data_IF_086192950802
#
_entry.id   IF_086192950802
#
_cell.length_a   1.000
_cell.length_b   1.000
_cell.length_c   1.000
_cell.angle_alpha   90.00
_cell.angle_beta   90.00
_cell.angle_gamma   90.00
#
_symmetry.space_group_name_H-M   'P 1'
#
loop_
_entity.id
_entity.type
_entity.pdbx_description
1 polymer ?
#
# COMPACT_ATOMS: atom_id res chain seq x y z
N UNK A 1 -5.69 4.60 -14.52
CA UNK A 1 -4.32 4.50 -14.62
C UNK A 1 -4.40 6.10 -14.75
N UNK A 2 -3.12 7.12 -13.95
CA UNK A 2 -3.15 8.51 -14.45
C UNK A 2 -1.70 8.36 -15.45
N UNK A 3 -2.23 8.11 -16.17
CA UNK A 3 -0.71 8.32 -17.03
C UNK A 3 0.50 9.47 -17.02
N UNK A 4 1.25 9.70 -16.85
CA UNK A 4 2.50 10.59 -16.90
C UNK A 4 2.52 10.93 -18.27
N UNK A 5 2.02 12.04 -18.47
CA UNK A 5 1.71 12.39 -20.11
C UNK A 5 3.56 13.05 -20.20
N UNK A 6 4.07 12.28 -21.17
CA UNK A 6 5.72 12.76 -21.19
C UNK A 6 5.15 13.09 -22.37
N UNK A 7 5.51 14.31 -22.61
CA UNK A 7 5.12 15.27 -23.73
C UNK A 7 6.81 14.91 -24.72
N UNK A 8 6.98 14.09 -25.45
CA UNK A 8 8.45 13.84 -26.12
C UNK A 8 8.84 15.11 -27.50
N UNK A 9 7.77 16.04 -27.94
CA UNK A 9 7.94 17.39 -28.52
C UNK A 9 8.58 18.37 -27.64
N UNK A 10 7.99 18.77 -27.09
CA UNK A 10 8.00 19.73 -26.22
C UNK A 10 9.84 19.47 -25.80
N UNK A 11 10.36 18.24 -25.04
CA UNK A 11 11.14 17.51 -24.45
C UNK A 11 12.37 17.83 -25.43
N UNK A 12 12.22 17.58 -26.76
CA UNK A 12 13.13 18.03 -27.49
C UNK A 12 13.46 19.08 -27.75
N UNK A 13 12.19 20.10 -28.20
CA UNK A 13 12.77 21.47 -28.25
C UNK A 13 13.47 21.84 -27.12
N UNK A 14 13.43 21.89 -25.84
CA UNK A 14 14.08 21.58 -24.89
C UNK A 14 15.63 21.41 -24.94
N UNK A 15 16.08 20.20 -25.38
CA UNK A 15 16.99 20.10 -25.94
C UNK A 15 17.80 20.76 -26.59
N UNK A 16 17.14 21.00 -28.07
CA UNK A 16 17.79 21.85 -29.18
C UNK A 16 17.75 23.01 -28.05
N UNK A 17 17.02 23.33 -27.97
CA UNK A 17 17.61 24.85 -27.24
C UNK A 17 18.54 25.46 -25.93
N UNK A 18 18.81 23.94 -25.34
CA UNK A 18 19.88 23.92 -24.81
C UNK A 18 21.26 23.27 -25.42
N UNK A 19 21.24 23.80 -26.67
CA UNK A 19 22.46 23.10 -27.52
C UNK A 19 22.46 21.23 -28.17
N UNK A 20 21.64 20.92 -27.81
CA UNK A 20 21.87 19.16 -27.97
C UNK A 20 21.10 19.13 -30.07
N UNK A 21 22.08 18.32 -30.65
CA UNK A 21 21.64 18.02 -32.07
C UNK A 21 20.53 17.22 -32.01
N UNK A 22 19.59 17.87 -32.69
CA UNK A 22 18.22 17.23 -33.02
C UNK A 22 18.51 15.91 -33.56
N UNK A 23 19.14 15.00 -34.27
CA UNK A 23 18.83 13.38 -33.73
C UNK A 23 19.38 13.13 -32.17
N UNK A 24 20.50 13.85 -31.71
CA UNK A 24 20.42 13.64 -30.45
C UNK A 24 19.31 13.83 -29.56
N UNK A 25 19.05 14.87 -29.55
CA UNK A 25 17.65 15.09 -28.93
C UNK A 25 16.15 14.27 -29.18
N UNK A 26 15.92 13.78 -30.06
CA UNK A 26 15.31 12.77 -31.07
C UNK A 26 15.59 11.17 -29.99
N UNK A 27 16.48 11.08 -30.17
CA UNK A 27 17.15 9.93 -29.38
C UNK A 27 16.70 9.53 -27.97
N UNK A 28 17.28 10.74 -27.13
CA UNK A 28 17.28 10.83 -26.56
C UNK A 28 15.63 10.89 -25.68
N UNK A 29 14.85 11.63 -26.21
CA UNK A 29 13.04 11.34 -26.13
C UNK A 29 12.62 10.32 -26.17
N UNK A 30 13.16 9.48 -27.03
CA UNK A 30 12.48 8.63 -27.91
C UNK A 30 12.93 6.90 -26.44
N UNK A 31 14.33 7.19 -26.21
CA UNK A 31 14.72 6.20 -24.76
C UNK A 31 13.98 6.57 -23.54
N UNK A 32 13.74 8.00 -22.91
CA UNK A 32 13.02 8.45 -21.84
C UNK A 32 11.21 7.61 -22.31
N UNK A 33 11.16 7.95 -23.13
CA UNK A 33 9.54 7.38 -23.33
C UNK A 33 9.22 6.25 -23.42
N UNK A 34 10.19 5.08 -24.21
CA UNK A 34 10.56 4.05 -23.59
C UNK A 34 10.20 3.49 -22.24
N UNK A 35 11.15 4.32 -21.81
CA UNK A 35 11.46 3.52 -19.93
C UNK A 35 9.93 3.91 -19.46
N UNK A 36 9.62 5.05 -19.75
CA UNK A 36 8.18 5.48 -18.94
C UNK A 36 6.84 5.02 -19.20
N UNK A 37 7.01 4.35 -20.44
CA UNK A 37 5.95 3.25 -21.09
C UNK A 37 6.10 2.06 -20.28
N UNK A 38 7.07 1.66 -20.13
CA UNK A 38 7.27 0.27 -19.67
C UNK A 38 7.37 -0.09 -17.94
N UNK A 39 7.72 0.87 -17.15
CA UNK A 39 7.76 1.31 -15.46
C UNK A 39 6.09 0.92 -15.67
N UNK A 40 5.83 -0.09 -14.78
CA UNK A 40 4.78 -0.30 -14.09
C UNK A 40 4.62 0.41 -12.83
N UNK A 41 4.28 1.38 -12.23
CA UNK A 41 4.41 2.35 -11.35
C UNK A 41 3.08 1.88 -10.51
N UNK A 42 2.82 1.73 -9.03
CA UNK A 42 2.55 1.55 -8.13
C UNK A 42 1.84 2.61 -8.84
N UNK A 43 -0.01 2.82 -8.33
CA UNK A 43 -1.11 3.55 -9.03
C UNK A 43 -2.01 4.25 -7.28
N UNK A 44 -1.92 5.12 -7.46
CA UNK A 44 -3.14 5.76 -6.55
C UNK A 44 -4.48 4.53 -6.22
N UNK A 45 -4.69 3.49 -6.93
CA UNK A 45 -5.33 2.66 -6.70
C UNK A 45 -4.99 1.78 -6.06
N UNK A 46 -3.66 1.50 -6.95
CA UNK A 46 -3.15 0.11 -5.60
C UNK A 46 -2.67 0.48 -4.25
N UNK A 47 -1.99 1.80 -3.78
CA UNK A 47 -2.35 2.14 -2.88
C UNK A 47 -3.56 2.34 -1.96
N UNK A 48 -4.67 2.78 -2.18
CA UNK A 48 -5.74 2.76 -2.24
C UNK A 48 -6.55 1.03 -1.60
N UNK A 49 -6.35 0.56 -2.96
CA UNK A 49 -6.63 -1.01 -2.70
C UNK A 49 -5.62 -1.60 -1.38
N UNK A 50 -4.63 -1.27 -1.12
CA UNK A 50 -3.85 -1.86 0.13
C UNK A 50 -4.21 -1.45 1.32
N UNK A 51 -4.79 0.33 1.01
CA UNK A 51 -4.69 0.27 2.59
C UNK A 51 -6.22 -0.13 2.83
N UNK A 52 -6.87 -0.48 1.98
CA UNK A 52 -8.24 -1.16 2.28
C UNK A 52 -8.12 -2.74 3.01
N UNK A 53 -7.29 -3.23 2.39
CA UNK A 53 -6.62 -4.37 2.86
C UNK A 53 -6.43 -4.74 3.75
N UNK A 54 -5.17 -3.80 4.44
CA UNK A 54 -5.05 -3.42 6.16
C UNK A 54 -5.84 -2.97 6.53
N UNK A 55 -6.60 -1.88 5.84
CA UNK A 55 -7.91 -1.74 7.50
C UNK A 55 -8.92 -3.11 7.47
N UNK A 56 -9.14 -3.90 6.79
CA UNK A 56 -10.05 -4.76 6.74
C UNK A 56 -9.09 -6.04 7.79
N UNK A 57 -8.15 -6.19 7.63
CA UNK A 57 -7.08 -7.04 8.30
C UNK A 57 -6.95 -6.60 9.83
N UNK A 58 -6.82 -5.12 10.01
CA UNK A 58 -7.03 -4.76 11.46
C UNK A 58 -8.37 -5.40 12.13
N UNK A 59 -9.55 -4.74 11.19
CA UNK A 59 -10.56 -5.17 11.81
C UNK A 59 -11.20 -6.64 12.30
N UNK A 60 -10.31 -7.47 11.10
CA UNK A 60 -10.89 -8.94 11.87
C UNK A 60 -10.06 -9.22 12.61
N UNK A 61 -8.58 -8.92 13.24
CA UNK A 61 -7.54 -9.11 14.05
C UNK A 61 -8.25 -8.60 15.40
N UNK A 62 -9.02 -7.24 15.26
CA UNK A 62 -9.74 -6.53 16.46
C UNK A 62 -10.52 -7.34 17.10
N UNK A 63 -11.43 -8.21 16.04
CA UNK A 63 -12.62 -9.01 16.32
C UNK A 63 -12.26 -10.60 16.80
N UNK A 64 -11.01 -11.32 16.22
CA UNK A 64 -9.92 -12.25 16.93
C UNK A 64 -9.56 -11.65 18.35
N UNK A 65 -9.37 -10.77 18.87
CA UNK A 65 -8.79 -10.47 19.90
C UNK A 65 -10.11 -10.17 20.90
N UNK A 66 -11.18 -9.52 20.52
CA UNK A 66 -12.85 -9.63 21.33
C UNK A 66 -12.74 -10.71 21.57
N UNK A 67 -13.03 -11.68 20.56
CA UNK A 67 -13.53 -13.34 21.21
C UNK A 67 -12.46 -13.91 22.10
N UNK A 68 -10.64 -14.07 22.18
CA UNK A 68 -10.21 -14.82 22.94
C UNK A 68 -10.56 -13.46 24.28
N UNK A 69 -10.56 -12.19 24.14
CA UNK A 69 -10.54 -11.89 25.53
C UNK A 69 -12.17 -12.36 26.37
N UNK A 70 -12.88 -11.96 25.87
CA UNK A 70 -14.28 -12.59 26.29
C UNK A 70 -13.92 -14.05 26.60
N UNK A 71 -13.75 -14.86 25.96
CA UNK A 71 -13.62 -16.51 25.82
C UNK A 71 -12.84 -16.38 27.01
N UNK A 72 -11.64 -15.63 27.64
CA UNK A 72 -10.44 -16.09 28.56
C UNK A 72 -11.28 -15.25 29.62
N UNK A 73 -11.96 -14.15 30.15
CA UNK A 73 -13.00 -13.46 30.80
C UNK A 73 -13.84 -14.63 31.82
N UNK A 74 -14.58 -14.96 30.43
CA UNK A 74 -15.27 -16.61 31.03
C UNK A 74 -15.08 -17.51 31.70
N UNK A 75 -13.27 -18.21 31.26
CA UNK A 75 -13.06 -19.08 31.71
C UNK A 75 -12.24 -18.63 33.20
N UNK A 76 -12.11 -17.59 33.33
CA UNK A 76 -11.46 -17.29 34.69
C UNK A 76 -12.06 -17.19 35.72
N UNK A 77 -13.30 -16.40 35.35
CA UNK A 77 -14.64 -16.46 36.25
C UNK A 77 -15.20 -17.52 36.72
N UNK A 78 -15.12 -18.42 35.71
CA UNK A 78 -15.74 -19.89 36.11
C UNK A 78 -14.74 -20.42 37.11
N UNK A 79 -13.39 -20.26 36.92
CA UNK A 79 -11.87 -20.35 37.76
C UNK A 79 -12.03 -20.30 39.28
N UNK A 80 -12.68 -19.09 39.41
CA UNK A 80 -12.67 -18.05 40.40
C UNK A 80 -14.09 -18.93 41.53
N UNK A 81 -15.10 -18.99 40.63
CA UNK A 81 -16.15 -19.71 41.14
C UNK A 81 -16.12 -21.26 41.62
N UNK A 82 -15.39 -21.77 40.54
CA UNK A 82 -14.71 -23.33 41.62
C UNK A 82 -13.40 -23.36 42.52
N UNK A 83 -13.36 -22.74 43.02
CA UNK A 83 -11.61 -22.30 43.59
C UNK A 83 -12.01 -21.99 44.75
N UNK A 84 -12.84 -20.70 44.81
CA UNK A 84 -13.14 -19.79 46.16
C UNK A 84 -13.82 -20.46 47.19
N UNK A 85 -14.97 -21.57 46.91
CA UNK A 85 -15.19 -22.57 48.69
C UNK A 85 -14.40 -23.56 49.16
N UNK A 86 -13.31 -23.73 48.17
CA UNK A 86 -12.00 -24.59 48.52
C UNK A 86 -11.27 -24.21 49.80
N UNK A 87 -11.42 -22.80 49.46
CA UNK A 87 -10.82 -21.58 50.58
C UNK A 87 -11.18 -21.02 52.03
N UNK A 88 -12.21 -21.04 51.93
CA UNK A 88 -13.12 -20.79 53.03
C UNK A 88 -13.50 -22.05 54.13
N UNK A 89 -13.45 -23.43 53.52
CA UNK A 89 -13.34 -24.06 54.08
C UNK A 89 -12.14 -25.36 54.57
#
# INVERSE_FOLDING_TARGET
>A
MSAITFDTLRYVEHLIDAGVSEPQAKAQATALGEVLQNQELATKADLAAAKAELKNEVVTLKGEIIKWIVGISFAQLALMLTILPQLVR
#
